data_IF_325387447422
#
_entry.id   IF_325387447422
#
_cell.length_a   1.000
_cell.length_b   1.000
_cell.length_c   1.000
_cell.angle_alpha   90.00
_cell.angle_beta   90.00
_cell.angle_gamma   90.00
#
_symmetry.space_group_name_H-M   'P 1'
#
loop_
_entity.id
_entity.type
_entity.pdbx_description
1 polymer ?
#
# COMPACT_ATOMS: atom_id res chain seq x y z
N UNK A 1 -3.85 10.73 25.75
CA UNK A 1 -3.97 10.75 24.21
C UNK A 1 -4.18 9.52 23.69
N UNK A 2 -5.30 9.61 22.43
CA UNK A 2 -5.59 8.61 21.59
C UNK A 2 -5.15 8.67 20.29
N UNK A 3 -4.67 7.63 19.74
CA UNK A 3 -4.72 7.75 18.41
C UNK A 3 -5.01 6.54 17.65
N UNK A 4 -5.55 6.83 16.62
CA UNK A 4 -6.52 5.86 15.84
C UNK A 4 -6.18 5.44 14.48
N UNK A 5 -5.82 4.26 14.09
CA UNK A 5 -5.42 3.78 12.72
C UNK A 5 -6.45 2.86 12.04
N UNK A 6 -6.87 2.86 10.61
CA UNK A 6 -7.33 2.10 9.98
C UNK A 6 -6.71 0.82 9.02
N UNK A 7 -7.39 0.09 8.45
CA UNK A 7 -6.89 -0.72 7.77
C UNK A 7 -8.56 -1.73 7.43
N UNK A 8 -8.33 -2.36 6.21
CA UNK A 8 -9.27 -2.93 5.50
C UNK A 8 -8.78 -4.40 4.77
N UNK A 9 -9.92 -5.58 4.82
CA UNK A 9 -9.44 -6.56 4.63
C UNK A 9 -9.04 -6.07 2.80
N UNK A 10 -8.32 -7.45 2.07
CA UNK A 10 -8.06 -7.67 0.67
C UNK A 10 -9.18 -8.03 -0.36
N UNK A 11 -10.85 -7.99 0.30
CA UNK A 11 -12.16 -8.23 -0.54
C UNK A 11 -12.54 -6.83 -0.52
N UNK A 12 -11.99 -5.66 0.61
CA UNK A 12 -12.89 -4.64 0.49
C UNK A 12 -12.76 -3.93 -1.33
N UNK A 13 -13.82 -3.42 -1.54
CA UNK A 13 -13.92 -2.90 -3.78
C UNK A 13 -12.86 -1.99 -3.94
N UNK A 14 -12.47 -1.46 -2.95
CA UNK A 14 -11.16 -0.43 -3.73
C UNK A 14 -10.11 -1.10 -3.54
N UNK A 15 -9.60 -2.29 -2.68
CA UNK A 15 -8.45 -3.24 -2.53
C UNK A 15 -8.43 -3.97 -3.27
N UNK A 16 -9.70 -4.47 -4.12
CA UNK A 16 -9.67 -5.33 -5.14
C UNK A 16 -9.59 -5.11 -6.32
N UNK A 17 -9.59 -3.23 -6.62
CA UNK A 17 -9.68 -2.32 -7.50
C UNK A 17 -8.13 -2.63 -7.63
N UNK A 18 -7.61 -2.07 -6.78
CA UNK A 18 -5.85 -1.91 -6.83
C UNK A 18 -5.08 -3.15 -7.08
N UNK A 19 -5.84 -4.65 -6.52
CA UNK A 19 -5.28 -6.08 -6.76
C UNK A 19 -4.97 -6.08 -8.19
N UNK A 20 -6.85 -5.94 -9.20
CA UNK A 20 -6.71 -6.19 -10.45
C UNK A 20 -5.43 -5.52 -10.77
N UNK A 21 -5.50 -4.15 -10.73
CA UNK A 21 -4.26 -3.05 -11.64
C UNK A 21 -2.99 -3.90 -10.84
N UNK A 22 -2.71 -3.99 -10.24
CA UNK A 22 -1.09 -4.21 -9.96
C UNK A 22 -0.92 -6.03 -10.15
N UNK A 23 -2.04 -6.59 -10.66
CA UNK A 23 -2.20 -8.01 -11.42
C UNK A 23 -1.49 -8.07 -12.80
N UNK A 24 -2.24 -7.01 -13.76
CA UNK A 24 -2.37 -6.08 -14.91
C UNK A 24 -0.99 -6.23 -15.11
N UNK A 25 -0.61 -5.17 -14.19
CA UNK A 25 1.27 -5.14 -14.68
C UNK A 25 2.20 -5.64 -13.93
N UNK A 26 2.03 -6.88 -12.76
CA UNK A 26 2.94 -8.20 -12.53
C UNK A 26 2.77 -9.11 -14.15
N UNK A 27 1.59 -9.41 -14.63
CA UNK A 27 1.47 -10.28 -15.66
C UNK A 27 2.11 -9.74 -16.80
N UNK A 28 2.13 -7.57 -16.89
CA UNK A 28 3.01 -7.39 -18.14
C UNK A 28 4.38 -7.28 -18.06
N UNK A 29 4.33 -7.69 -16.43
CA UNK A 29 6.00 -7.88 -16.13
C UNK A 29 6.98 -8.62 -16.52
N UNK A 30 6.13 -9.92 -16.30
CA UNK A 30 6.41 -11.67 -16.33
C UNK A 30 6.88 -11.72 -17.64
N UNK A 31 5.53 -11.25 -18.48
CA UNK A 31 5.60 -11.66 -20.06
C UNK A 31 6.79 -11.21 -20.67
N UNK A 32 7.20 -10.03 -20.52
CA UNK A 32 8.56 -8.85 -21.13
C UNK A 32 9.92 -9.31 -20.24
N UNK A 33 9.48 -10.13 -19.17
CA UNK A 33 10.89 -10.59 -18.93
C UNK A 33 11.32 -11.77 -19.83
N UNK A 34 10.09 -12.42 -20.44
CA UNK A 34 10.55 -13.41 -21.35
C UNK A 34 11.24 -13.01 -22.85
N UNK A 35 10.80 -12.03 -22.75
CA UNK A 35 11.77 -10.83 -24.10
C UNK A 35 12.60 -9.72 -24.17
N UNK A 36 13.29 -10.97 -22.96
CA UNK A 36 14.80 -9.83 -22.11
C UNK A 36 14.82 -8.24 -21.90
N UNK A 37 13.60 -8.31 -20.88
CA UNK A 37 13.65 -7.09 -19.74
C UNK A 37 14.78 -6.66 -19.29
N UNK A 38 14.57 -5.05 -19.84
CA UNK A 38 15.69 -4.16 -19.28
C UNK A 38 15.29 -3.14 -19.14
N UNK A 39 15.99 -1.85 -18.19
CA UNK A 39 15.26 -0.70 -18.23
C UNK A 39 15.15 0.26 -19.51
N UNK A 40 16.14 -0.14 -19.96
CA UNK A 40 15.98 0.62 -21.62
C UNK A 40 14.78 0.03 -22.76
N UNK A 41 13.75 -0.76 -22.17
CA UNK A 41 13.17 -1.86 -23.08
C UNK A 41 11.48 -1.76 -21.80
N UNK A 42 11.68 -1.71 -20.90
CA UNK A 42 10.67 -1.38 -19.59
C UNK A 42 9.52 -1.07 -20.02
N UNK A 43 8.09 -1.82 -19.52
CA UNK A 43 6.83 -1.28 -19.89
C UNK A 43 6.75 -0.32 -19.14
N UNK A 44 5.53 0.78 -19.89
CA UNK A 44 5.41 1.95 -18.78
C UNK A 44 3.68 2.14 -18.99
N UNK A 45 3.03 1.78 -18.27
CA UNK A 45 1.70 1.39 -17.51
C UNK A 45 1.37 2.18 -16.45
N UNK A 46 -0.01 2.46 -16.85
CA UNK A 46 -0.60 3.31 -15.57
C UNK A 46 -2.16 2.66 -15.73
N UNK A 47 -2.78 1.98 -15.00
CA UNK A 47 -4.15 0.86 -14.70
C UNK A 47 -5.18 1.49 -14.16
N UNK A 48 -5.78 1.83 -14.40
CA UNK A 48 -7.16 2.17 -13.36
C UNK A 48 -8.18 1.11 -13.43
N UNK A 49 -8.56 0.91 -12.56
CA UNK A 49 -10.17 0.24 -12.12
C UNK A 49 -10.90 1.40 -11.49
N UNK A 50 -12.21 0.56 -11.97
CA UNK A 50 -13.55 0.80 -11.16
C UNK A 50 -14.33 -0.65 -11.76
N UNK A 51 -14.75 -0.74 -10.28
CA UNK A 51 -15.20 -1.69 -9.64
C UNK A 51 -16.51 -1.88 -9.26
N UNK A 52 -17.14 -2.00 -10.20
CA UNK A 52 -19.41 -1.26 -9.85
C UNK A 52 -19.75 -2.84 -9.61
N UNK A 53 -21.01 -2.98 -9.32
CA UNK A 53 -22.38 -4.36 -9.51
C UNK A 53 -22.18 -4.94 -10.51
N UNK A 54 -21.15 -5.82 -10.28
CA UNK A 54 -21.22 -7.19 -11.73
C UNK A 54 -20.26 -6.63 -12.65
N UNK A 55 -19.86 -5.67 -12.36
CA UNK A 55 -18.82 -5.32 -13.70
C UNK A 55 -17.42 -4.61 -12.87
N UNK A 56 -16.80 -4.77 -14.19
CA UNK A 56 -15.46 -4.23 -14.01
C UNK A 56 -14.85 -3.41 -14.92
N UNK A 57 -14.75 -2.39 -15.11
CA UNK A 57 -13.91 -1.71 -15.73
C UNK A 57 -12.57 -1.60 -16.04
N UNK A 58 -11.49 -1.63 -16.58
CA UNK A 58 -10.05 -1.50 -16.89
C UNK A 58 -9.92 -0.80 -17.31
N UNK A 59 -9.12 0.38 -17.70
CA UNK A 59 -8.35 1.44 -18.70
C UNK A 59 -7.38 1.78 -17.91
N UNK A 60 -6.98 2.85 -18.27
CA UNK A 60 -5.57 3.52 -18.50
C UNK A 60 -4.58 3.62 -19.68
N UNK A 61 -3.36 3.79 -20.06
CA UNK A 61 -2.44 3.74 -20.71
C UNK A 61 -1.26 2.41 -20.80
N UNK A 62 -0.89 2.02 -21.82
CA UNK A 62 -0.10 0.85 -21.74
C UNK A 62 1.02 0.92 -22.88
N UNK A 63 2.47 0.82 -22.69
CA UNK A 63 3.51 0.95 -23.84
C UNK A 63 4.07 -0.37 -23.27
N UNK A 64 3.88 -1.32 -24.05
CA UNK A 64 4.41 -2.94 -23.89
C UNK A 64 4.88 -3.66 -25.41
N UNK A 65 5.35 -4.01 -25.52
CA UNK A 65 5.57 -5.59 -26.41
C UNK A 65 5.18 -6.85 -26.18
N UNK A 66 4.54 -7.08 -25.20
CA UNK A 66 3.53 -7.87 -24.99
C UNK A 66 2.20 -8.01 -24.53
N UNK A 67 1.37 -9.03 -24.97
CA UNK A 67 -0.31 -9.07 -24.82
C UNK A 67 -0.35 -9.69 -23.20
N UNK A 68 -1.18 -9.50 -22.58
CA UNK A 68 -2.02 -10.54 -21.50
C UNK A 68 -3.08 -10.37 -21.40
N UNK A 69 -3.92 -11.06 -21.19
CA UNK A 69 -5.47 -11.36 -20.84
C UNK A 69 -6.02 -10.55 -19.61
N UNK A 70 -6.86 -9.45 -20.24
CA UNK A 70 -7.03 -8.89 -19.13
C UNK A 70 -8.60 -9.32 -18.67
N UNK A 71 -9.18 -10.03 -19.64
CA UNK A 71 -10.56 -10.48 -18.77
C UNK A 71 -10.28 -11.79 -17.98
N UNK A 72 -9.15 -12.53 -18.01
CA UNK A 72 -8.68 -13.95 -17.69
C UNK A 72 -7.88 -13.00 -15.61
N UNK A 73 -7.26 -12.55 -16.22
CA UNK A 73 -6.62 -11.47 -14.86
C UNK A 73 -7.33 -10.88 -14.34
N UNK A 74 -8.52 -10.29 -14.72
CA UNK A 74 -9.58 -9.68 -14.22
C UNK A 74 -10.19 -10.87 -13.00
N UNK A 75 -10.99 -11.92 -13.77
CA UNK A 75 -11.47 -12.76 -12.95
C UNK A 75 -11.16 -14.04 -11.85
N UNK A 76 -9.40 -14.09 -12.69
CA UNK A 76 -8.83 -14.78 -11.55
C UNK A 76 -8.39 -13.71 -10.35
N UNK A 77 -8.25 -12.59 -10.46
CA UNK A 77 -8.01 -12.10 -8.86
C UNK A 77 -9.00 -11.62 -7.92
N UNK A 78 -10.39 -11.77 -8.97
CA UNK A 78 -11.62 -11.78 -8.01
C UNK A 78 -11.57 -13.08 -7.01
N UNK A 79 -11.77 -13.96 -7.88
CA UNK A 79 -11.85 -15.47 -7.55
C UNK A 79 -11.19 -15.60 -6.37
N UNK A 80 -10.05 -15.38 -6.54
CA UNK A 80 -9.09 -15.49 -5.46
C UNK A 80 -8.88 -15.12 -4.34
N UNK A 81 -9.83 -13.98 -4.00
CA UNK A 81 -10.02 -13.11 -3.52
C UNK A 81 -11.84 -13.52 -2.65
N UNK A 82 -12.26 -15.04 -2.81
CA UNK A 82 -13.07 -15.37 -2.56
C UNK A 82 -14.45 -14.87 -3.43
N UNK A 83 -14.14 -14.25 -3.98
CA UNK A 83 -15.40 -13.64 -4.66
C UNK A 83 -16.06 -14.45 -6.23
N UNK A 84 -16.20 -15.52 -5.69
CA UNK A 84 -16.62 -16.96 -6.45
C UNK A 84 -17.96 -16.98 -6.70
N UNK A 85 -18.72 -16.81 -5.88
CA UNK A 85 -20.24 -17.01 -5.78
C UNK A 85 -21.35 -15.34 -5.34
N UNK A 86 -22.34 -15.58 -6.31
CA UNK A 86 -23.35 -14.25 -6.08
C UNK A 86 -23.88 -13.74 -4.62
N UNK A 87 -23.83 -14.63 -3.77
CA UNK A 87 -23.91 -14.68 -2.03
C UNK A 87 -23.02 -14.02 -1.21
N UNK A 88 -21.58 -13.45 -1.92
CA UNK A 88 -20.82 -12.74 -1.34
C UNK A 88 -20.67 -11.49 -2.43
N UNK A 89 -21.92 -11.32 -2.50
CA UNK A 89 -21.50 -9.36 -2.75
C UNK A 89 -21.03 -9.10 -4.44
N UNK A 90 -20.07 -10.45 -5.70
CA UNK A 90 -19.84 -10.16 -6.18
C UNK A 90 -19.14 -11.97 -7.12
N UNK A 91 -19.19 -11.90 -8.14
CA UNK A 91 -19.00 -13.48 -8.57
C UNK A 91 -18.16 -13.40 -9.64
N UNK A 92 -16.63 -13.73 -9.81
CA UNK A 92 -15.90 -13.18 -10.83
C UNK A 92 -16.32 -14.16 -12.16
N UNK A 93 -16.49 -15.29 -12.25
CA UNK A 93 -17.12 -15.99 -13.22
C UNK A 93 -18.38 -15.71 -14.33
N UNK A 94 -19.25 -14.37 -13.29
CA UNK A 94 -20.46 -13.84 -13.96
C UNK A 94 -20.26 -12.55 -14.19
N UNK A 95 -19.38 -11.72 -13.71
CA UNK A 95 -19.22 -10.26 -13.70
C UNK A 95 -18.95 -9.93 -15.81
N UNK A 96 -19.51 -8.81 -16.12
CA UNK A 96 -18.71 -8.29 -16.98
C UNK A 96 -17.57 -7.62 -16.87
N UNK A 97 -16.60 -7.80 -18.04
CA UNK A 97 -15.53 -6.81 -18.53
C UNK A 97 -15.33 -6.05 -19.06
N UNK A 98 -14.97 -4.81 -19.06
CA UNK A 98 -15.10 -4.11 -19.82
C UNK A 98 -13.42 -3.49 -20.07
N UNK A 99 -12.67 -3.89 -21.41
CA UNK A 99 -11.30 -3.15 -21.25
C UNK A 99 -11.14 -1.77 -22.30
N UNK A 100 -11.12 -0.59 -21.34
CA UNK A 100 -10.54 0.31 -21.84
C UNK A 100 -9.19 0.82 -22.01
N UNK A 101 -7.96 -0.02 -22.16
CA UNK A 101 -6.50 0.33 -22.12
C UNK A 101 -6.58 0.97 -23.50
N UNK A 102 -5.69 2.22 -23.03
CA UNK A 102 -5.37 3.33 -24.44
C UNK A 102 -4.00 2.85 -24.68
N UNK A 103 -2.83 2.86 -25.76
CA UNK A 103 -1.37 2.88 -25.99
C UNK A 103 -1.50 4.30 -25.30
N UNK A 104 -0.12 4.27 -24.36
CA UNK A 104 1.04 5.51 -24.03
C UNK A 104 1.15 6.64 -25.09
N UNK A 105 0.46 8.04 -24.69
CA UNK A 105 1.05 9.01 -25.13
C UNK A 105 2.55 9.35 -25.35
N UNK A 106 2.64 9.34 -26.95
CA UNK A 106 4.16 9.59 -27.49
C UNK A 106 4.96 10.85 -27.08
N UNK A 107 4.33 11.91 -26.32
CA UNK A 107 4.88 12.72 -25.69
C UNK A 107 5.19 12.61 -24.11
N UNK A 108 4.75 11.61 -23.40
CA UNK A 108 4.87 11.29 -22.38
C UNK A 108 6.28 10.59 -22.35
N UNK A 109 6.16 9.36 -23.33
CA UNK A 109 7.06 8.54 -23.64
C UNK A 109 9.01 9.42 -23.89
N UNK A 110 8.88 10.46 -24.56
CA UNK A 110 9.66 10.70 -25.01
C UNK A 110 10.49 11.48 -23.81
N UNK A 111 9.73 11.93 -22.52
CA UNK A 111 10.74 12.78 -21.42
C UNK A 111 10.84 11.47 -20.56
N UNK A 112 10.00 9.84 -20.77
CA UNK A 112 10.62 8.88 -19.39
C UNK A 112 11.48 7.82 -20.29
N UNK A 113 12.01 7.53 -21.83
CA UNK A 113 12.82 7.22 -22.20
C UNK A 113 14.13 7.80 -22.35
N UNK A 114 15.09 6.82 -21.80
CA UNK A 114 16.56 7.15 -21.72
C UNK A 114 17.17 7.34 -22.96
N UNK A 115 16.45 6.70 -24.34
CA UNK A 115 17.03 7.01 -25.51
C UNK A 115 16.37 7.99 -25.96
N UNK A 116 15.09 8.83 -25.91
CA UNK A 116 14.79 10.00 -26.37
C UNK A 116 14.34 11.20 -24.95
N UNK A 117 14.80 11.25 -24.01
CA UNK A 117 15.35 12.00 -23.23
C UNK A 117 16.22 12.54 -23.50
N UNK A 118 16.50 14.12 -23.69
CA UNK A 118 17.42 14.95 -23.90
C UNK A 118 19.02 14.81 -22.88
N UNK A 119 18.67 14.52 -21.90
CA UNK A 119 19.74 13.97 -20.75
C UNK A 119 19.95 12.67 -21.01
N UNK A 120 19.93 12.41 -21.68
CA UNK A 120 20.23 10.70 -21.92
C UNK A 120 20.16 10.03 -20.37
N UNK A 121 19.18 10.56 -19.78
CA UNK A 121 18.99 9.71 -18.46
C UNK A 121 17.21 9.05 -18.69
N UNK A 122 16.78 7.97 -17.48
CA UNK A 122 15.57 7.67 -17.13
C UNK A 122 14.63 8.88 -16.38
N UNK A 123 14.23 9.80 -16.32
CA UNK A 123 13.46 11.35 -15.88
C UNK A 123 12.40 10.46 -15.38
N UNK A 124 11.50 10.99 -14.39
CA UNK A 124 10.90 10.94 -14.06
C UNK A 124 9.09 10.84 -14.52
N UNK A 125 8.80 9.83 -14.64
CA UNK A 125 7.32 9.86 -15.65
C UNK A 125 5.77 10.59 -15.39
N UNK A 126 5.88 11.20 -14.23
CA UNK A 126 5.22 12.70 -14.08
C UNK A 126 6.13 13.44 -13.53
N UNK A 127 5.56 14.56 -12.80
CA UNK A 127 5.87 15.46 -11.50
C UNK A 127 4.79 15.04 -10.45
N UNK A 128 5.51 15.51 -9.41
CA UNK A 128 4.23 14.83 -8.36
C UNK A 128 5.06 15.01 -6.68
N UNK A 129 4.48 14.71 -5.50
CA UNK A 129 5.25 14.75 -4.14
C UNK A 129 4.78 13.55 -3.62
N UNK A 130 6.05 12.79 -3.26
CA UNK A 130 5.88 11.63 -2.66
C UNK A 130 6.37 12.07 -1.20
N UNK A 131 5.58 11.05 -0.06
CA UNK A 131 6.29 11.21 1.27
C UNK A 131 6.29 9.51 1.58
N UNK A 132 7.29 9.33 2.60
CA UNK A 132 7.46 8.11 3.36
C UNK A 132 7.93 8.94 5.45
N UNK A 133 7.42 7.88 5.32
CA UNK A 133 7.32 8.45 7.06
C UNK A 133 7.89 7.05 8.19
N UNK A 134 8.89 7.10 8.89
CA UNK A 134 9.31 5.89 10.13
C UNK A 134 9.87 6.97 11.63
N UNK A 135 8.92 6.13 12.08
CA UNK A 135 8.75 6.02 13.73
C UNK A 135 9.63 4.97 14.85
N UNK A 136 10.09 4.97 15.91
CA UNK A 136 10.41 3.71 16.61
C UNK A 136 9.69 3.31 17.67
N UNK A 137 8.50 3.35 17.04
CA UNK A 137 6.70 2.66 18.06
C UNK A 137 7.41 0.94 17.92
N UNK A 138 7.68 0.64 17.04
CA UNK A 138 7.84 -0.60 16.46
C UNK A 138 9.00 -0.72 16.24
N UNK A 139 9.15 -2.25 16.02
CA UNK A 139 10.41 -3.20 15.60
C UNK A 139 10.49 -3.06 13.92
N UNK A 140 9.53 -2.80 12.83
CA UNK A 140 8.90 -2.81 11.65
C UNK A 140 9.71 -1.20 11.28
N UNK A 141 9.47 0.08 12.73
CA UNK A 141 9.86 1.45 12.45
C UNK A 141 8.76 2.40 11.82
N UNK A 142 7.12 1.39 12.37
CA UNK A 142 5.89 1.88 12.26
C UNK A 142 5.14 2.11 13.03
N UNK A 143 4.21 3.23 12.68
CA UNK A 143 3.08 3.50 14.05
C UNK A 143 2.61 2.11 14.21
N UNK A 144 2.67 2.31 15.64
CA UNK A 144 1.78 0.66 16.02
C UNK A 144 0.63 0.81 16.25
N UNK A 145 -0.91 1.75 16.20
CA UNK A 145 -1.71 1.84 15.22
C UNK A 145 -2.08 1.55 14.29
N UNK A 146 -0.67 1.49 12.79
CA UNK A 146 -1.13 1.56 11.85
C UNK A 146 -0.78 -0.49 11.96
N UNK A 147 0.14 -0.37 12.64
CA UNK A 147 0.81 -2.26 12.74
C UNK A 147 -0.21 -3.24 13.14
N UNK A 148 -0.69 -2.48 14.24
CA UNK A 148 -1.87 -3.44 15.08
C UNK A 148 -3.36 -3.47 13.85
N UNK A 149 -4.06 -2.71 13.34
CA UNK A 149 -5.35 -2.27 12.60
C UNK A 149 -5.08 -3.43 11.45
N UNK A 150 -3.42 -3.74 10.69
CA UNK A 150 -3.27 -4.43 9.60
C UNK A 150 -2.73 -6.07 10.10
N UNK A 151 -2.61 -5.99 11.68
CA UNK A 151 -2.02 -7.24 11.73
C UNK A 151 -3.72 -8.05 12.10
N UNK A 152 -4.77 -7.05 12.44
CA UNK A 152 -6.29 -7.47 12.69
C UNK A 152 -6.58 -7.59 11.56
N UNK A 153 -6.81 -7.38 10.48
CA UNK A 153 -7.28 -7.34 9.36
C UNK A 153 -6.58 -8.61 8.51
N UNK A 154 -5.33 -8.67 8.61
CA UNK A 154 -5.01 -10.42 8.12
C UNK A 154 -5.31 -11.47 9.16
N UNK A 155 -5.46 -11.57 10.12
CA UNK A 155 -5.95 -12.18 10.85
C UNK A 155 -7.53 -13.07 10.74
N UNK A 156 -8.46 -11.80 10.43
CA UNK A 156 -9.65 -12.10 9.51
C UNK A 156 -9.41 -12.89 8.04
N UNK A 157 -8.45 -12.43 7.54
CA UNK A 157 -8.14 -13.20 6.01
C UNK A 157 -7.79 -14.50 6.61
N UNK A 158 -6.98 -14.71 7.01
CA UNK A 158 -6.20 -15.88 7.71
C UNK A 158 -7.36 -16.78 8.09
N UNK A 159 -8.30 -16.70 9.17
CA UNK A 159 -9.09 -17.33 10.02
C UNK A 159 -9.55 -18.54 9.91
N UNK A 160 -9.61 -18.85 8.28
CA UNK A 160 -10.30 -19.69 7.53
C UNK A 160 -11.78 -20.08 8.07
N UNK A 161 -12.25 -19.31 8.90
CA UNK A 161 -14.09 -19.28 9.29
C UNK A 161 -14.76 -18.48 8.38
N UNK A 162 -15.60 -20.06 7.84
CA UNK A 162 -16.47 -19.17 6.31
C UNK A 162 -17.40 -18.31 6.57
N UNK A 163 -17.73 -17.80 7.90
CA UNK A 163 -18.50 -16.78 7.96
C UNK A 163 -18.29 -15.53 7.80
N UNK A 164 -16.94 -15.39 8.22
CA UNK A 164 -16.36 -13.70 7.84
C UNK A 164 -16.09 -13.84 5.53
N UNK A 165 -17.07 -13.43 5.55
CA UNK A 165 -17.10 -12.91 3.81
C UNK A 165 -15.78 -11.98 3.67
N UNK A 166 -15.48 -11.73 2.49
CA UNK A 166 -14.13 -11.35 1.81
C UNK A 166 -13.78 -10.11 2.39
N UNK A 167 -15.02 -9.51 2.34
CA UNK A 167 -15.26 -7.27 2.93
C UNK A 167 -15.00 -7.37 4.22
N UNK A 168 -14.19 -6.47 4.72
CA UNK A 168 -14.37 -5.86 6.18
C UNK A 168 -13.18 -4.74 6.13
N UNK A 169 -13.48 -4.10 7.11
CA UNK A 169 -13.09 -3.08 7.78
C UNK A 169 -12.73 -3.24 8.96
N UNK A 170 -11.65 -2.49 9.56
CA UNK A 170 -11.48 -1.96 11.24
C UNK A 170 -10.22 -1.11 11.55
N UNK A 171 -10.33 -0.85 12.68
CA UNK A 171 -9.64 0.44 13.30
C UNK A 171 -9.51 -0.06 14.48
N UNK A 172 -8.08 0.35 14.97
CA UNK A 172 -7.27 0.38 16.21
C UNK A 172 -7.22 1.51 16.69
N UNK A 173 -7.88 1.79 17.64
CA UNK A 173 -7.20 2.82 18.96
C UNK A 173 -5.97 2.92 20.05
N UNK A 174 -5.28 3.55 20.30
CA UNK A 174 -4.13 2.95 20.91
C UNK A 174 -3.93 4.59 21.91
N UNK A 175 -4.15 4.04 23.21
CA UNK A 175 -3.28 5.01 24.33
C UNK A 175 -2.41 5.30 24.57
N UNK A 176 -1.59 6.51 24.20
CA UNK A 176 -0.33 7.34 24.54
C UNK A 176 -0.04 7.91 25.74
N UNK A 177 0.33 7.77 26.63
CA UNK A 177 1.32 8.65 27.72
C UNK A 177 1.17 9.86 27.07
N UNK A 178 0.75 11.19 27.52
CA UNK A 178 1.04 12.83 26.88
C UNK A 178 2.32 13.00 27.47
N UNK A 179 3.12 13.05 28.12
CA UNK A 179 4.94 13.18 28.56
C UNK A 179 5.15 13.03 27.38
N UNK A 180 5.80 11.70 27.27
CA UNK A 180 6.78 10.78 26.57
C UNK A 180 5.97 10.49 25.04
N UNK A 181 4.87 10.62 24.96
CA UNK A 181 4.41 10.01 23.34
C UNK A 181 4.25 8.96 23.03
N UNK A 182 4.92 7.78 24.17
CA UNK A 182 4.90 6.00 23.42
C UNK A 182 3.94 6.18 23.66
N UNK A 183 3.28 5.11 23.51
CA UNK A 183 2.21 4.01 23.22
C UNK A 183 2.19 2.99 24.40
N UNK A 184 0.57 3.19 25.19
CA UNK A 184 0.34 2.24 26.35
C UNK A 184 -0.07 0.70 26.00
N UNK A 185 -1.26 1.30 24.95
CA UNK A 185 -2.16 -0.22 25.31
C UNK A 185 -3.20 0.21 24.57
N UNK A 186 -4.40 -0.65 23.44
CA UNK A 186 -5.08 -0.56 22.74
C UNK A 186 -6.22 -0.57 23.58
N UNK A 187 -6.76 0.96 23.72
CA UNK A 187 -7.86 1.18 23.62
C UNK A 187 -9.42 0.85 23.56
N UNK A 188 -9.70 0.86 22.37
CA UNK A 188 -10.81 0.62 21.49
C UNK A 188 -9.94 -0.27 20.20
N UNK A 189 -10.93 -1.30 19.40
CA UNK A 189 -11.16 -2.00 18.55
C UNK A 189 -11.95 -1.88 17.89
N UNK A 190 -12.45 -1.70 16.89
CA UNK A 190 -13.69 -1.53 16.11
C UNK A 190 -13.38 -2.72 14.70
N UNK A 191 -14.37 -3.40 14.60
CA UNK A 191 -14.00 -4.51 13.06
C UNK A 191 -15.97 -4.07 12.77
N UNK A 192 -15.95 -4.32 11.19
CA UNK A 192 -16.91 -4.59 10.63
C UNK A 192 -16.62 -5.42 9.55
N UNK A 193 -17.32 -6.49 9.94
CA UNK A 193 -17.14 -7.44 8.40
C UNK A 193 -18.55 -8.13 7.80
N UNK A 194 -18.57 -8.33 6.68
CA UNK A 194 -19.38 -8.71 5.80
C UNK A 194 -19.74 -10.52 6.52
N UNK A 195 -21.03 -10.63 6.77
CA UNK A 195 -21.46 -11.72 7.35
C UNK A 195 -22.11 -12.91 6.10
N UNK A 196 -21.32 -13.81 5.64
CA UNK A 196 -22.07 -14.92 4.95
C UNK A 196 -22.74 -15.79 5.79
N UNK A 197 -24.63 -15.81 5.88
CA UNK A 197 -25.29 -16.46 6.98
C UNK A 197 -25.82 -17.60 5.60
N UNK A 198 -24.93 -18.07 5.04
CA UNK A 198 -25.21 -19.67 4.69
C UNK A 198 -24.64 -20.25 5.97
N UNK A 199 -23.49 -20.37 6.35
CA UNK A 199 -22.68 -20.64 7.41
C UNK A 199 -22.72 -20.42 8.65
N UNK A 200 -23.71 -19.69 8.62
CA UNK A 200 -24.33 -19.33 10.77
C UNK A 200 -25.54 -20.38 10.75
N UNK A 201 -24.86 -21.53 11.18
CA UNK A 201 -25.69 -22.32 12.76
C UNK A 201 -25.61 -22.22 13.54
N UNK A 202 -25.25 -20.56 14.55
CA UNK A 202 -25.45 -20.12 15.76
C UNK A 202 -26.15 -19.00 16.25
N UNK A 203 -26.53 -18.57 17.35
CA UNK A 203 -26.54 -17.43 17.35
C UNK A 203 -25.76 -16.50 17.10
N UNK A 204 -26.24 -15.30 16.67
CA UNK A 204 -25.66 -14.36 16.20
C UNK A 204 -24.59 -13.37 17.08
N UNK A 205 -24.77 -13.76 18.44
CA UNK A 205 -24.53 -13.25 19.79
C UNK A 205 -22.93 -14.18 19.80
N UNK A 206 -22.60 -15.27 19.08
CA UNK A 206 -21.57 -16.37 18.98
C UNK A 206 -20.37 -15.72 18.00
N UNK A 207 -21.20 -15.04 16.61
CA UNK A 207 -20.50 -14.39 15.94
C UNK A 207 -19.85 -13.27 16.16
N UNK A 208 -20.57 -12.11 16.66
CA UNK A 208 -19.96 -11.36 17.93
C UNK A 208 -18.68 -11.76 18.54
N UNK A 209 -18.66 -12.72 19.13
CA UNK A 209 -17.49 -13.53 20.07
C UNK A 209 -16.50 -14.07 19.58
N UNK A 210 -16.77 -14.65 18.14
CA UNK A 210 -15.80 -15.44 17.29
C UNK A 210 -14.98 -13.91 16.83
N UNK A 211 -15.48 -12.98 16.66
CA UNK A 211 -14.91 -11.97 15.96
C UNK A 211 -14.20 -11.06 17.20
N UNK A 212 -14.50 -10.78 17.91
CA UNK A 212 -13.82 -10.49 19.30
C UNK A 212 -12.16 -12.22 19.60
N UNK A 213 -12.81 -12.89 19.62
CA UNK A 213 -11.68 -13.61 19.77
C UNK A 213 -10.31 -13.43 19.32
N UNK A 214 -10.75 -13.63 17.59
CA UNK A 214 -10.22 -13.32 16.31
C UNK A 214 -9.18 -11.57 16.50
N UNK A 215 -9.60 -10.99 16.98
CA UNK A 215 -9.34 -9.70 16.71
C UNK A 215 -8.56 -9.33 18.09
N UNK A 216 -8.54 -10.42 19.24
CA UNK A 216 -7.79 -10.02 20.46
C UNK A 216 -6.58 -10.62 20.42
N UNK A 217 -7.17 -12.10 20.08
CA UNK A 217 -5.52 -13.16 19.77
C UNK A 217 -4.78 -12.78 18.71
N UNK A 218 -5.24 -11.93 17.88
CA UNK A 218 -4.02 -11.33 16.78
C UNK A 218 -3.44 -9.94 17.70
N UNK A 219 -3.96 -9.18 18.28
CA UNK A 219 -3.41 -8.21 19.49
C UNK A 219 -3.15 -8.25 20.53
N UNK A 220 -3.13 -9.42 21.29
CA UNK A 220 -2.22 -10.31 21.95
C UNK A 220 -2.07 -8.88 23.58
N UNK A 221 -0.84 -9.17 23.28
CA UNK A 221 -0.05 -7.76 25.11
C UNK A 221 -0.59 -6.41 24.97
N UNK A 222 -1.26 -6.17 24.30
CA UNK A 222 -1.94 -4.47 23.63
C UNK A 222 -3.11 -4.44 24.38
N UNK A 223 -4.29 -5.52 24.41
CA UNK A 223 -5.69 -5.70 24.66
C UNK A 223 -5.87 -6.04 25.98
N UNK A 224 -6.11 -5.59 26.92
CA UNK A 224 -6.79 -6.09 27.92
C UNK A 224 -8.25 -5.90 28.66
N UNK A 225 -8.54 -6.21 29.46
CA UNK A 225 -10.03 -6.02 30.34
C UNK A 225 -10.76 -4.64 29.73
N UNK A 226 -10.22 -3.76 29.87
CA UNK A 226 -10.47 -2.56 30.10
C UNK A 226 -10.55 -1.74 27.98
N UNK A 227 -10.25 -2.56 27.46
CA UNK A 227 -10.21 -2.48 25.64
C UNK A 227 -11.48 -2.93 25.09
N UNK A 228 -12.41 -1.72 25.12
CA UNK A 228 -13.87 -1.94 23.94
C UNK A 228 -13.25 -2.49 22.77
N UNK A 229 -14.30 -3.54 22.72
CA UNK A 229 -14.42 -4.11 21.38
C UNK A 229 -15.68 -3.49 20.67
N UNK A 230 -15.38 -3.06 19.48
CA UNK A 230 -16.95 -2.81 18.89
C UNK A 230 -16.72 -3.91 17.49
N UNK A 231 -18.11 -4.66 17.04
CA UNK A 231 -18.51 -5.68 15.93
C UNK A 231 -19.93 -5.27 15.24
N UNK A 232 -19.65 -5.17 13.96
CA UNK A 232 -20.92 -4.78 13.24
C UNK A 232 -21.67 -3.44 14.09
N UNK A 233 -21.79 -1.88 14.89
CA UNK A 233 -22.24 -1.34 15.14
C UNK A 233 -23.28 -1.37 14.68
N UNK A 234 -23.62 -0.98 13.34
CA UNK A 234 -24.92 -0.57 12.60
C UNK A 234 -25.46 -1.91 12.84
N UNK A 235 -25.45 -3.14 12.77
CA UNK A 235 -25.85 -4.31 12.95
C UNK A 235 -25.43 -5.30 12.02
N UNK A 236 -26.47 -5.90 11.07
CA UNK A 236 -26.27 -6.89 10.31
C UNK A 236 -25.61 -6.53 9.14
N UNK A 237 -24.61 -7.41 8.69
CA UNK A 237 -23.89 -6.88 7.52
C UNK A 237 -24.01 -8.04 6.69
N UNK A 238 -25.11 -8.35 5.90
CA UNK A 238 -25.02 -9.83 5.38
C UNK A 238 -23.97 -9.59 4.00
N UNK A 239 -23.47 -10.95 3.59
CA UNK A 239 -22.33 -10.37 1.97
C UNK A 239 -22.82 -10.53 1.22
N UNK A 240 -24.38 -10.76 1.00
CA UNK A 240 -24.92 -10.59 -0.44
C UNK A 240 -24.92 -8.89 -0.99
N UNK A 241 -24.80 -7.82 0.25
CA UNK A 241 -24.50 -6.81 0.37
C UNK A 241 -23.47 -6.42 0.46
N UNK A 242 -22.73 -6.71 0.44
CA UNK A 242 -20.85 -6.23 0.44
C UNK A 242 -20.21 -6.25 -1.13
N UNK A 243 -18.81 -5.44 -0.91
CA UNK A 243 -17.93 -5.28 -2.34
C UNK A 243 -18.74 -4.03 -3.26
N UNK A 244 -18.28 -4.83 -4.51
CA UNK A 244 -19.36 -4.09 -4.93
C UNK A 244 -20.85 -4.40 -5.58
N UNK A 245 -21.49 -4.86 -4.78
CA UNK A 245 -22.84 -4.87 -4.31
C UNK A 245 -23.94 -3.40 -3.34
N UNK A 246 -22.45 -2.93 -3.02
CA UNK A 246 -23.18 -2.35 -1.34
C UNK A 246 -21.92 -0.88 -1.65
N UNK A 247 -20.61 -0.84 -2.48
CA UNK A 247 -20.00 0.00 -2.76
C UNK A 247 -19.18 -0.02 -3.81
N UNK A 248 -18.88 1.19 -4.80
CA UNK A 248 -17.90 1.15 -5.94
C UNK A 248 -16.16 1.08 -5.44
N UNK A 249 -15.79 0.22 -5.98
CA UNK A 249 -14.24 -0.24 -6.07
C UNK A 249 -13.74 1.05 -6.90
N UNK A 250 -12.40 1.71 -6.92
CA UNK A 250 -11.66 2.53 -7.25
C UNK A 250 -10.03 1.90 -7.39
N UNK A 251 -9.25 2.28 -8.09
CA UNK A 251 -7.63 2.53 -7.64
C UNK A 251 -7.32 3.26 -7.09
N UNK A 252 -6.59 3.69 -6.48
CA UNK A 252 -5.55 4.54 -5.41
C UNK A 252 -6.70 5.42 -4.68
N UNK A 253 -8.07 4.12 -3.92
CA UNK A 253 -9.10 5.25 -3.00
C UNK A 253 -8.75 4.84 -1.45
N UNK A 254 -7.37 3.97 -1.19
CA UNK A 254 -6.67 3.27 0.18
C UNK A 254 -5.83 3.81 0.41
N UNK A 255 -5.05 4.70 -0.46
CA UNK A 255 -3.84 5.04 0.26
C UNK A 255 -3.47 5.38 1.07
N UNK A 256 -4.79 5.86 2.11
CA UNK A 256 -4.43 6.31 3.81
C UNK A 256 -4.07 4.24 4.49
N UNK A 257 -4.97 3.54 3.96
CA UNK A 257 -4.45 2.49 4.27
C UNK A 257 -3.56 1.49 4.18
N UNK A 258 -3.09 1.84 2.97
CA UNK A 258 -1.85 1.47 2.40
C UNK A 258 -0.39 1.92 3.00
N UNK A 259 -0.55 3.03 3.26
CA UNK A 259 0.86 3.53 3.74
C UNK A 259 0.72 3.80 5.66
N UNK A 260 0.18 4.83 6.16
CA UNK A 260 0.66 4.62 7.77
C UNK A 260 -0.94 4.87 8.37
N UNK A 261 -2.00 4.66 8.09
CA UNK A 261 -3.59 4.16 8.26
C UNK A 261 -3.91 5.35 8.85
N UNK A 262 -3.45 6.69 8.83
CA UNK A 262 -3.73 7.85 8.63
C UNK A 262 -2.93 8.46 10.44
N UNK A 263 -1.98 7.85 10.81
CA UNK A 263 -1.30 8.27 11.39
C UNK A 263 -0.73 9.91 11.86
N UNK A 264 -1.34 10.54 12.92
CA UNK A 264 -0.85 11.86 12.57
C UNK A 264 0.91 12.24 12.45
N UNK A 265 1.16 13.00 11.49
CA UNK A 265 2.48 13.35 10.94
C UNK A 265 2.75 12.90 9.97
N UNK A 266 2.29 11.38 9.48
CA UNK A 266 2.41 10.34 8.43
C UNK A 266 1.49 11.12 6.96
N UNK A 267 2.53 11.37 6.25
CA UNK A 267 1.65 12.05 5.65
C UNK A 267 1.73 11.37 4.37
N UNK A 268 1.20 11.83 3.36
CA UNK A 268 0.96 11.06 1.66
C UNK A 268 1.11 11.80 0.93
N UNK A 269 1.41 11.29 -0.46
CA UNK A 269 1.56 11.51 -1.63
C UNK A 269 0.33 12.24 -2.47
N UNK A 270 0.14 12.21 -3.32
CA UNK A 270 -1.27 12.53 -3.96
C UNK A 270 -1.55 11.03 -4.85
N UNK A 271 -0.66 10.76 -5.77
CA UNK A 271 -0.57 9.26 -6.66
C UNK A 271 -0.87 7.86 -5.84
N UNK A 272 -1.32 6.89 -6.41
CA UNK A 272 -1.25 5.91 -6.47
C UNK A 272 -0.50 5.43 -6.88
N UNK A 273 0.12 4.02 -6.10
CA UNK A 273 1.37 3.52 -5.96
C UNK A 273 1.41 1.61 -6.80
N UNK A 274 0.16 1.41 -6.38
CA UNK A 274 0.26 -0.26 -6.77
C UNK A 274 -0.25 -0.16 -8.28
N UNK A 275 -0.89 0.89 -9.22
CA UNK A 275 -1.37 0.68 -10.00
C UNK A 275 -0.36 1.41 -11.22
N UNK A 276 1.05 1.20 -11.34
CA UNK A 276 1.67 2.15 -12.01
C UNK A 276 3.17 1.03 -12.12
N UNK A 277 3.49 1.31 -13.00
CA UNK A 277 5.33 0.97 -13.12
C UNK A 277 6.11 1.71 -12.95
N UNK A 278 7.50 1.41 -12.35
CA UNK A 278 7.90 2.15 -11.77
C UNK A 278 8.91 3.47 -12.11
N UNK A 279 8.61 3.70 -13.05
CA UNK A 279 9.50 5.31 -14.27
C UNK A 279 8.29 6.26 -13.47
N UNK A 280 6.95 5.85 -13.40
CA UNK A 280 5.94 6.60 -12.81
C UNK A 280 6.52 7.03 -11.14
N UNK A 281 7.08 8.37 -10.69
CA UNK A 281 7.90 8.42 -9.70
C UNK A 281 6.57 8.54 -8.29
N UNK A 282 5.41 8.72 -8.62
CA UNK A 282 4.20 7.99 -7.53
C UNK A 282 4.52 6.37 -6.95
N UNK A 283 4.51 5.34 -7.81
CA UNK A 283 5.76 4.39 -7.29
C UNK A 283 6.91 3.99 -6.67
N UNK A 284 7.78 4.43 -7.55
CA UNK A 284 9.57 4.17 -7.02
C UNK A 284 10.16 5.58 -6.18
N UNK A 285 9.20 6.32 -6.16
CA UNK A 285 9.75 7.39 -5.30
C UNK A 285 8.93 7.45 -3.43
N UNK A 286 7.82 6.93 -3.56
CA UNK A 286 7.21 6.78 -2.36
C UNK A 286 8.03 5.38 -1.53
N UNK A 287 8.19 4.67 -2.23
CA UNK A 287 9.01 3.61 -1.53
C UNK A 287 10.73 4.37 -1.39
N UNK A 288 11.23 5.09 -1.88
CA UNK A 288 12.52 5.74 -2.00
C UNK A 288 12.17 6.49 -0.87
N UNK A 289 11.29 7.12 0.00
CA UNK A 289 11.11 8.31 0.65
C UNK A 289 11.13 7.24 1.49
N UNK A 290 10.24 6.25 1.98
CA UNK A 290 10.27 5.47 2.86
C UNK A 290 11.46 4.62 3.32
N UNK A 291 11.88 4.34 2.52
CA UNK A 291 13.80 3.66 2.43
C UNK A 291 14.30 4.95 3.50
N UNK A 292 14.37 5.79 2.99
CA UNK A 292 15.35 7.35 3.62
C UNK A 292 14.91 7.21 5.48
N UNK A 293 13.55 7.34 5.40
CA UNK A 293 13.17 7.73 6.29
C UNK A 293 13.43 6.97 7.33
N UNK A 294 13.39 5.16 6.88
CA UNK A 294 13.43 4.33 7.82
C UNK A 294 14.90 4.09 8.71
N UNK A 295 15.92 4.10 7.11
CA UNK A 295 17.22 4.75 7.58
C UNK A 295 17.58 5.74 8.66
N UNK A 296 17.25 6.70 8.67
CA UNK A 296 17.33 7.59 9.46
C UNK A 296 17.22 7.39 10.95
N UNK A 297 16.13 6.67 11.40
CA UNK A 297 15.17 6.15 12.88
C UNK A 297 16.34 5.40 12.42
N UNK A 298 16.18 4.22 11.88
CA UNK A 298 17.12 3.11 12.35
C UNK A 298 18.36 3.13 12.50
N UNK A 299 19.11 5.18 12.37
CA UNK A 299 20.63 4.84 12.79
C UNK A 299 20.37 6.09 14.17
N UNK A 300 19.07 6.00 14.50
CA UNK A 300 19.27 6.70 15.90
C UNK A 300 19.30 7.98 15.80
N UNK A 301 19.19 8.84 14.34
CA UNK A 301 19.48 10.01 14.02
C UNK A 301 18.42 11.18 14.75
N UNK A 302 17.15 10.22 14.59
CA UNK A 302 15.35 10.88 14.94
C UNK A 302 14.70 9.66 15.39
N UNK A 303 13.75 10.10 16.41
CA UNK A 303 12.60 9.11 16.78
C UNK A 303 11.47 8.89 15.92
N UNK A 304 11.75 9.90 14.84
CA UNK A 304 10.64 10.24 14.15
C UNK A 304 10.94 10.66 13.06
N UNK A 305 10.67 10.55 12.18
CA UNK A 305 10.97 10.95 10.51
C UNK A 305 9.96 11.00 9.10
N UNK A 306 9.89 12.09 8.64
CA UNK A 306 8.83 12.24 7.48
C UNK A 306 9.74 13.05 6.60
N UNK A 307 10.10 12.48 5.25
CA UNK A 307 10.75 12.33 3.92
C UNK A 307 9.67 13.33 3.09
N UNK A 308 9.92 13.90 2.69
CA UNK A 308 9.39 14.57 0.85
C UNK A 308 10.35 14.73 -0.18
N UNK A 309 9.92 14.06 -1.24
CA UNK A 309 10.65 13.74 -2.61
C UNK A 309 9.69 14.13 -3.72
N UNK A 310 10.10 15.53 -4.04
CA UNK A 310 9.26 16.32 -5.12
C UNK A 310 10.45 15.88 -6.55
N UNK A 311 9.24 15.96 -7.98
CA UNK A 311 9.72 15.81 -8.67
C UNK A 311 9.39 16.47 -10.00
N UNK A 312 9.77 16.69 -10.91
CA UNK A 312 9.52 17.22 -12.50
C UNK A 312 9.77 16.07 -13.27
N UNK A 313 8.51 16.33 -14.94
CA UNK A 313 8.16 15.63 -15.16
C UNK A 313 9.73 15.63 -16.35
N UNK A 314 10.10 14.05 -16.55
CA UNK A 314 11.11 13.90 -17.61
C UNK A 314 13.03 14.73 -17.12
N UNK A 315 12.73 15.07 -15.48
CA UNK A 315 13.94 15.36 -14.84
C UNK A 315 14.55 13.72 -13.87
N UNK A 316 15.59 13.33 -13.65
CA UNK A 316 16.00 11.87 -12.92
C UNK A 316 16.14 12.13 -11.14
N UNK A 317 16.21 13.69 -11.19
CA UNK A 317 16.71 14.08 -9.86
C UNK A 317 15.52 14.35 -9.36
N UNK A 318 15.86 14.77 -7.71
CA UNK A 318 14.18 15.01 -7.32
C UNK A 318 14.89 16.50 -7.56
N UNK A 319 13.35 17.63 -7.75
CA UNK A 319 13.63 18.46 -7.75
C UNK A 319 13.94 19.41 -6.17
N UNK A 320 13.32 18.99 -5.24
CA UNK A 320 13.42 19.36 -3.56
C UNK A 320 13.64 17.54 -2.69
N UNK A 321 13.98 18.07 -1.83
CA UNK A 321 14.00 17.14 -0.67
C UNK A 321 13.61 17.79 0.27
N UNK A 322 12.43 17.56 1.43
CA UNK A 322 12.34 17.93 2.52
C UNK A 322 12.48 16.71 3.66
N UNK A 323 13.13 17.47 4.51
CA UNK A 323 12.98 16.13 6.06
C UNK A 323 12.38 17.17 7.49
N UNK A 324 11.72 16.19 7.88
CA UNK A 324 10.95 16.70 9.29
C UNK A 324 11.08 15.68 10.35
N UNK A 325 12.05 16.20 11.27
CA UNK A 325 12.41 15.01 12.24
C UNK A 325 11.08 14.95 13.89
N UNK A 326 10.00 16.03 13.32
CA UNK A 326 9.43 16.94 14.44
C UNK A 326 9.92 17.34 15.76
N UNK A 327 11.04 17.33 15.82
CA UNK A 327 12.21 18.19 16.63
C UNK A 327 12.76 17.26 17.68
N UNK A 328 12.55 15.60 17.11
CA UNK A 328 13.52 14.85 17.45
C UNK A 328 14.65 14.13 16.63
N UNK A 329 15.38 15.43 16.34
CA UNK A 329 16.33 14.97 15.30
C UNK A 329 18.22 15.51 16.16
N UNK A 330 18.97 14.05 15.99
CA UNK A 330 20.04 14.27 16.50
C UNK A 330 20.98 15.34 16.15
N UNK A 331 21.00 15.98 14.93
CA UNK A 331 21.50 16.85 14.02
C UNK A 331 20.43 17.80 13.32
N UNK A 332 20.32 19.11 12.22
CA UNK A 332 19.27 19.38 12.04
C UNK A 332 18.75 19.02 11.23
N UNK A 333 17.87 18.94 10.63
CA UNK A 333 16.86 18.94 9.56
C UNK A 333 17.60 19.27 7.92
N UNK A 334 18.03 20.15 8.07
CA UNK A 334 18.90 20.69 6.57
C UNK A 334 20.49 19.74 6.80
N UNK A 335 20.83 19.61 7.70
CA UNK A 335 22.17 18.41 7.83
C UNK A 335 21.62 17.15 6.90
N UNK A 336 20.63 16.48 7.44
CA UNK A 336 19.71 15.29 6.75
C UNK A 336 19.57 15.49 5.69
N UNK A 337 18.95 16.61 5.41
CA UNK A 337 18.66 16.70 3.75
C UNK A 337 20.32 16.78 2.51
N UNK A 338 21.12 17.13 3.61
CA UNK A 338 22.48 17.22 2.16
C UNK A 338 23.09 15.93 2.26
N UNK A 339 22.69 15.40 3.79
CA UNK A 339 23.31 13.58 4.16
C UNK A 339 22.28 13.01 2.87
N UNK A 340 21.33 13.06 2.57
CA UNK A 340 20.33 12.40 1.73
C UNK A 340 20.93 12.59 0.41
N UNK A 341 20.69 13.71 -0.21
CA UNK A 341 21.47 14.07 -1.09
C UNK A 341 22.82 13.18 -1.80
N UNK A 342 23.72 13.14 -0.84
CA UNK A 342 24.81 12.64 -0.89
C UNK A 342 25.22 10.95 -1.20
N UNK A 343 24.08 10.39 -0.02
CA UNK A 343 24.34 8.69 0.32
C UNK A 343 23.18 8.39 -0.55
N UNK A 344 22.03 8.54 -0.87
CA UNK A 344 20.74 8.04 -1.07
C UNK A 344 21.10 8.52 -3.17
N UNK A 345 20.90 7.30 -4.11
CA UNK A 345 20.36 7.89 -5.04
C UNK A 345 18.68 7.33 -5.23
N UNK A 346 18.25 8.73 -5.24
CA UNK A 346 16.80 8.97 -5.69
C UNK A 346 16.29 8.77 -7.07
N UNK A 347 16.90 8.75 -7.93
CA UNK A 347 16.98 8.43 -9.21
C UNK A 347 15.82 7.27 -9.48
N UNK A 348 14.79 7.56 -10.55
CA UNK A 348 14.02 6.44 -11.09
C UNK A 348 14.93 5.33 -11.35
N UNK A 349 16.37 4.88 -11.74
CA UNK A 349 16.62 4.13 -11.98
C UNK A 349 17.65 3.80 -11.14
N UNK A 350 17.89 4.98 -10.29
CA UNK A 350 18.59 4.15 -8.90
C UNK A 350 17.71 3.43 -8.22
N UNK A 351 16.03 3.87 -7.95
CA UNK A 351 15.21 3.01 -7.15
C UNK A 351 14.58 1.88 -8.01
N UNK A 352 14.51 1.91 -8.99
CA UNK A 352 13.79 0.23 -9.79
C UNK A 352 14.73 -0.74 -9.48
N UNK A 353 16.60 -0.40 -10.23
CA UNK A 353 17.13 -1.31 -9.65
C UNK A 353 17.78 -1.88 -8.41
N UNK A 354 17.74 -0.40 -7.26
CA UNK A 354 17.91 -0.89 -6.22
C UNK A 354 17.02 -1.83 -5.20
N UNK A 355 15.74 -1.40 -5.32
CA UNK A 355 14.31 -2.30 -5.12
C UNK A 355 13.71 -3.48 -6.24
N UNK A 356 14.43 -3.31 -7.03
CA UNK A 356 14.23 -5.08 -7.99
C UNK A 356 12.81 -4.43 -8.31
N UNK A 357 12.01 -3.24 -9.09
CA UNK A 357 10.96 -3.05 -9.52
C UNK A 357 10.04 -3.51 -10.51
N UNK A 358 11.29 -4.20 -11.14
CA UNK A 358 10.78 -4.65 -12.31
C UNK A 358 10.37 -6.42 -12.43
N UNK A 359 10.10 -6.80 -11.22
CA UNK A 359 9.99 -7.85 -10.68
C UNK A 359 8.34 -8.06 -10.27
N UNK A 360 7.49 -8.91 -11.52
CA UNK A 360 6.18 -8.58 -11.19
C UNK A 360 5.73 -9.29 -9.64
N UNK A 361 6.41 -10.48 -8.90
CA UNK A 361 5.72 -10.72 -7.49
C UNK A 361 5.75 -9.60 -6.74
N UNK A 362 6.43 -8.60 -7.02
CA UNK A 362 6.34 -7.35 -6.40
C UNK A 362 4.84 -6.66 -6.13
N UNK A 363 4.46 -6.93 -7.41
CA UNK A 363 2.98 -6.08 -7.66
C UNK A 363 1.58 -6.85 -7.13
N UNK A 364 2.43 -8.18 -6.84
CA UNK A 364 1.10 -9.25 -6.81
C UNK A 364 1.31 -9.03 -4.95
N UNK A 365 1.90 -8.74 -4.16
CA UNK A 365 1.79 -8.17 -2.84
C UNK A 365 1.68 -6.96 -2.33
N UNK A 366 2.65 -5.77 -2.65
CA UNK A 366 2.40 -4.46 -2.35
C UNK A 366 0.50 -4.08 -2.52
N UNK A 367 -0.28 -4.52 -2.78
CA UNK A 367 -1.76 -3.63 -2.73
C UNK A 367 -2.32 -4.31 -1.35
N UNK A 368 -1.57 -5.40 -0.57
CA UNK A 368 -1.76 -6.20 0.83
C UNK A 368 -0.94 -5.38 1.73
N UNK A 369 0.40 -4.46 1.57
CA UNK A 369 0.82 -3.67 2.32
C UNK A 369 2.06 -3.33 1.68
N UNK A 370 2.32 -2.35 1.96
CA UNK A 370 3.73 -1.81 1.33
C UNK A 370 5.12 -1.72 2.32
N UNK A 371 5.01 -2.73 3.18
CA UNK A 371 6.13 -2.86 4.48
C UNK A 371 5.63 -4.32 4.90
N UNK A 372 6.94 -5.00 4.49
CA UNK A 372 7.26 -6.23 4.67
C UNK A 372 8.86 -6.04 4.51
N UNK A 373 9.25 -7.25 5.51
CA UNK A 373 10.57 -7.37 6.03
C UNK A 373 11.57 -7.40 4.49
N UNK A 374 11.00 -8.73 3.62
CA UNK A 374 11.69 -8.87 2.60
C UNK A 374 11.80 -7.84 1.00
N UNK A 375 10.40 -6.54 1.32
CA UNK A 375 10.86 -5.55 0.46
C UNK A 375 12.17 -4.98 0.81
N UNK A 376 13.11 -4.90 -0.28
CA UNK A 376 14.34 -4.20 -0.60
C UNK A 376 14.38 -2.23 0.01
N UNK A 377 13.08 -1.89 -0.28
CA UNK A 377 13.08 -0.53 0.51
C UNK A 377 13.03 -0.27 1.90
N UNK A 378 12.85 -1.68 2.86
CA UNK A 378 12.36 -1.59 4.18
C UNK A 378 13.98 -2.56 4.73
N UNK A 379 14.83 -2.32 4.11
CA UNK A 379 16.27 -2.66 4.56
C UNK A 379 16.84 -1.06 5.29
N UNK A 380 17.68 -1.34 6.06
CA UNK A 380 18.21 -0.35 6.83
C UNK A 380 19.85 -0.57 6.65
N UNK A 381 20.50 -0.50 5.09
CA UNK A 381 21.45 -1.14 5.02
C UNK A 381 22.71 0.12 5.06
N UNK A 382 21.89 1.18 4.90
CA UNK A 382 22.64 2.94 5.44
C UNK A 382 22.61 3.17 6.33
N UNK A 383 22.52 2.72 7.56
CA UNK A 383 22.60 3.48 8.60
C UNK A 383 24.47 3.34 8.97
N UNK A 384 24.88 2.65 8.56
CA UNK A 384 26.71 2.94 8.83
C UNK A 384 26.81 4.48 7.78
N UNK A 385 26.39 4.30 6.92
CA UNK A 385 26.75 5.43 6.24
C UNK A 385 26.31 6.88 6.89
N UNK A 386 25.40 7.06 7.14
CA UNK A 386 24.48 7.71 7.89
C UNK A 386 25.12 8.51 9.32
N UNK A 387 25.43 7.10 9.44
CA UNK A 387 26.02 7.57 11.09
C UNK A 387 27.64 8.18 10.93
N UNK A 388 28.25 8.18 9.66
CA UNK A 388 29.31 8.47 9.52
C UNK A 388 29.26 9.90 9.09
N UNK A 389 28.06 10.26 8.22
CA UNK A 389 28.14 11.40 7.54
C UNK A 389 27.59 12.31 8.81
N UNK A 390 27.02 11.69 9.52
CA UNK A 390 26.31 12.44 10.57
C UNK A 390 27.50 13.34 11.56
N UNK A 391 28.64 12.76 12.00
CA UNK A 391 29.80 13.02 12.28
C UNK A 391 30.45 14.28 11.84
#
# INVERSE_FOLDING_TARGET
MQISSESVKVGHPDLVADIIAANVIAAILDEEKKEKLTLANMPHCGIEVFLGKGICMVGGEVRSRVYVDIDKIVRDSVIELGYNHAAVGLNGHLMGVLNAIIPQSPDINQGTSCLLNQYNEIGAGDQGIMYGFACDETPELLPLPYLLANKMMRAFEFCQDPIFAPDGKGQVSVDYDSKTGKPLRVAKVLMSNSIDYRFVKIARSRVRDRAKKIAFDSLKEYVDKKTEFLFNPTGEWNAVNSCSAADSGVTGRKLVVQFYGGYPGAQLGGGAVVNKTPEKVDCSAAFGARYVAKNIVAAGLASKCSVQLAYAIGIAKPFSIYVNTFGTGMISDDRLEEIIEEKFDLTPEGMIEKFDLLNGDIYRKIPRTLFMDDYRWEKTDKVKDLLKAAK
#
